data_IF_244720840983
#
_entry.id   IF_244720840983
#
_cell.length_a   1.000
_cell.length_b   1.000
_cell.length_c   1.000
_cell.angle_alpha   90.00
_cell.angle_beta   90.00
_cell.angle_gamma   90.00
#
_symmetry.space_group_name_H-M   'P 1'
#
loop_
_entity.id
_entity.type
_entity.pdbx_description
1 polymer ?
#
# COMPACT_ATOMS: atom_id res chain seq x y z
N UNK A 1 3.40 23.53 -1.20
CA UNK A 1 2.84 23.08 0.41
C UNK A 1 1.10 22.92 0.06
N UNK A 2 0.49 23.81 -0.56
CA UNK A 2 -0.74 23.01 -0.64
C UNK A 2 -1.27 22.18 -0.75
N UNK A 3 -0.89 20.99 -1.53
CA UNK A 3 -1.09 19.75 -1.94
C UNK A 3 -1.40 18.84 -0.18
N UNK A 4 0.00 18.77 0.27
CA UNK A 4 0.57 18.13 1.21
C UNK A 4 -0.62 18.49 2.48
N UNK A 5 -0.63 19.43 2.75
CA UNK A 5 -1.60 20.07 3.91
C UNK A 5 -2.84 19.75 3.32
N UNK A 6 -3.43 19.63 2.48
CA UNK A 6 -5.08 19.19 1.92
C UNK A 6 -5.00 17.88 2.12
N UNK A 7 -4.07 16.94 1.78
CA UNK A 7 -3.99 15.55 2.10
C UNK A 7 -4.28 15.12 3.86
N UNK A 8 -3.28 15.77 4.34
CA UNK A 8 -3.45 15.87 5.73
C UNK A 8 -4.27 15.87 6.18
N UNK A 9 -5.25 17.06 5.63
CA UNK A 9 -6.74 17.51 6.08
C UNK A 9 -8.09 17.05 6.19
N UNK A 10 -7.90 16.32 4.79
CA UNK A 10 -8.53 15.00 4.59
C UNK A 10 -8.35 13.86 5.42
N UNK A 11 -6.90 13.07 5.65
CA UNK A 11 -6.62 12.21 6.31
C UNK A 11 -7.46 11.99 7.70
N UNK A 12 -6.94 13.19 8.27
CA UNK A 12 -7.28 13.40 9.73
C UNK A 12 -8.68 13.30 9.96
N UNK A 13 -10.14 13.30 8.81
CA UNK A 13 -11.39 13.61 9.26
C UNK A 13 -11.75 11.61 9.27
N UNK A 14 -10.43 10.95 8.53
CA UNK A 14 -10.90 9.14 8.62
C UNK A 14 -10.82 8.43 9.71
N UNK A 15 -10.79 7.83 10.47
CA UNK A 15 -10.81 6.58 11.43
C UNK A 15 -10.01 5.38 11.05
N UNK A 16 -9.02 5.32 11.28
CA UNK A 16 -8.14 4.51 10.43
C UNK A 16 -7.08 3.51 11.44
N UNK A 17 -6.62 2.42 11.35
CA UNK A 17 -6.21 1.39 11.90
C UNK A 17 -4.90 2.00 12.98
N UNK A 18 -4.17 2.88 12.45
CA UNK A 18 -3.64 3.84 13.16
C UNK A 18 -3.80 4.78 14.23
N UNK A 19 -5.15 4.64 14.71
CA UNK A 19 -6.26 5.22 15.60
C UNK A 19 -6.64 4.55 16.80
N UNK A 20 -7.57 3.20 16.06
CA UNK A 20 -7.86 2.44 16.95
C UNK A 20 -7.97 1.08 16.38
N UNK A 21 -8.73 0.00 16.90
CA UNK A 21 -8.85 -1.10 16.79
C UNK A 21 -10.59 -0.80 15.55
N UNK A 22 -10.65 -1.28 14.53
CA UNK A 22 -11.69 -1.50 14.27
C UNK A 22 -12.28 -3.08 13.83
N UNK A 23 -13.31 -3.27 14.59
CA UNK A 23 -13.43 -5.04 14.16
C UNK A 23 -14.91 -4.80 13.64
N UNK A 24 -14.77 -4.79 12.39
CA UNK A 24 -15.69 -5.15 10.97
C UNK A 24 -15.63 -6.60 11.15
N UNK A 25 -16.74 -6.86 11.78
CA UNK A 25 -17.21 -8.59 10.97
C UNK A 25 -16.93 -9.46 9.65
N UNK A 26 -16.05 -10.22 9.45
CA UNK A 26 -15.79 -10.84 7.78
C UNK A 26 -14.61 -9.63 6.54
N UNK A 27 -14.32 -8.39 7.80
CA UNK A 27 -13.15 -7.94 6.98
C UNK A 27 -12.20 -8.10 7.43
N UNK A 28 -11.97 -8.97 8.70
CA UNK A 28 -10.13 -9.20 9.14
C UNK A 28 -9.45 -8.36 9.14
N UNK A 29 -9.59 -6.59 9.62
CA UNK A 29 -8.85 -5.91 10.18
C UNK A 29 -7.75 -6.38 10.62
N UNK A 30 -6.31 -6.86 10.33
CA UNK A 30 -5.52 -7.07 10.93
C UNK A 30 -4.34 -5.86 10.14
N UNK A 31 -3.04 -6.57 11.30
CA UNK A 31 -2.04 -5.68 11.03
C UNK A 31 -1.34 -6.26 9.06
N UNK A 32 -1.41 -4.43 8.33
CA UNK A 32 -0.42 -4.48 7.50
C UNK A 32 0.71 -3.87 7.48
N UNK A 33 1.56 -4.83 7.96
CA UNK A 33 3.17 -4.14 8.40
C UNK A 33 3.83 -3.62 7.46
N UNK A 34 4.69 -2.74 7.93
CA UNK A 34 5.53 -2.00 7.15
C UNK A 34 6.14 -2.48 6.23
N UNK A 35 7.03 -4.00 6.74
CA UNK A 35 7.88 -4.01 6.23
C UNK A 35 7.08 -5.60 4.63
N UNK A 36 5.89 -5.72 4.67
CA UNK A 36 5.33 -6.34 3.82
C UNK A 36 5.11 -5.79 2.84
N UNK A 37 4.71 -4.08 3.17
CA UNK A 37 4.35 -2.81 2.24
C UNK A 37 5.30 -2.18 1.03
N UNK A 38 6.66 -2.25 1.71
CA UNK A 38 7.68 -1.62 1.53
C UNK A 38 8.39 -2.25 -0.43
N UNK A 39 8.33 -3.51 -0.32
CA UNK A 39 8.21 -4.10 -1.61
C UNK A 39 7.09 -3.59 -2.79
N UNK A 40 5.99 -3.48 -2.18
CA UNK A 40 4.96 -3.26 -3.82
C UNK A 40 5.15 -1.65 -4.17
N UNK A 41 6.27 -1.21 -3.49
CA UNK A 41 6.80 0.04 -4.64
C UNK A 41 8.05 0.16 -5.24
N UNK A 42 8.91 -0.98 -5.25
CA UNK A 42 9.62 -1.25 -5.91
C UNK A 42 9.99 -1.64 -7.20
N UNK A 43 10.90 -0.55 -8.25
CA UNK A 43 10.68 -0.77 -9.63
C UNK A 43 11.14 -1.86 -9.85
N UNK A 44 11.46 -3.06 -9.95
CA UNK A 44 11.45 -4.47 -9.74
C UNK A 44 10.25 -5.32 -9.98
N UNK A 45 8.94 -4.32 -8.98
CA UNK A 45 7.96 -5.03 -8.53
C UNK A 45 6.79 -3.86 -9.55
N UNK A 46 6.98 -2.35 -9.58
CA UNK A 46 5.95 -1.54 -9.65
C UNK A 46 6.32 -0.75 -11.25
N UNK A 47 7.34 -0.79 -11.57
CA UNK A 47 7.66 -0.46 -13.34
C UNK A 47 7.64 -1.44 -14.11
N UNK A 48 7.20 -2.90 -14.12
CA UNK A 48 7.49 -3.48 -15.01
C UNK A 48 5.63 -4.04 -15.21
N UNK A 49 5.74 -4.09 -16.82
CA UNK A 49 4.72 -3.97 -17.95
C UNK A 49 4.46 -5.27 -17.84
N UNK A 50 3.05 -5.41 -18.07
CA UNK A 50 2.20 -7.08 -17.45
C UNK A 50 2.76 -7.59 -18.60
N UNK A 51 3.07 -7.12 -19.53
CA UNK A 51 3.15 -7.92 -20.91
C UNK A 51 5.17 -8.20 -21.31
N UNK A 52 5.46 -7.54 -20.36
CA UNK A 52 7.29 -7.99 -20.50
C UNK A 52 7.88 -9.68 -21.01
N UNK A 53 8.84 -9.58 -21.97
CA UNK A 53 9.35 -10.76 -21.84
C UNK A 53 9.77 -11.25 -20.48
N UNK A 54 9.41 -12.94 -20.61
CA UNK A 54 9.50 -13.84 -19.64
C UNK A 54 11.03 -13.49 -18.69
N UNK A 55 12.06 -13.84 -20.06
CA UNK A 55 13.28 -13.59 -19.45
C UNK A 55 14.15 -11.80 -18.30
N UNK A 56 12.73 -11.21 -19.02
CA UNK A 56 13.28 -9.73 -17.97
C UNK A 56 12.31 -10.39 -16.83
N UNK A 57 11.55 -11.01 -15.84
CA UNK A 57 10.47 -11.02 -15.25
C UNK A 57 10.70 -12.66 -14.00
N UNK A 58 12.04 -12.76 -14.42
CA UNK A 58 12.20 -14.22 -14.00
C UNK A 58 12.19 -14.23 -12.09
N UNK A 59 12.38 -13.49 -11.50
CA UNK A 59 11.99 -13.00 -9.86
C UNK A 59 10.82 -12.84 -9.68
N UNK A 60 9.69 -12.97 -10.44
CA UNK A 60 8.51 -13.39 -10.03
C UNK A 60 7.84 -15.09 -10.04
N UNK A 61 8.22 -15.48 -11.34
CA UNK A 61 8.13 -17.30 -10.61
C UNK A 61 8.91 -17.76 -9.76
#
# INVERSE_FOLDING_TARGET
>A
HELLRYLHRLQSKDLSLCHSMIPLGSCTMKLNATVEMMPVTWPSFADIHPFAPLDQVAGYQ
#
